data_IF_599685024223
#
_entry.id   IF_599685024223
#
_cell.length_a   1.000
_cell.length_b   1.000
_cell.length_c   1.000
_cell.angle_alpha   90.00
_cell.angle_beta   90.00
_cell.angle_gamma   90.00
#
_symmetry.space_group_name_H-M   'P 1'
#
loop_
_entity.id
_entity.type
_entity.pdbx_description
1 polymer ?
#
# COMPACT_ATOMS: atom_id res chain seq x y z
N UNK A 1 11.53 4.85 -9.84
CA UNK A 1 10.62 4.32 -9.78
C UNK A 1 9.90 3.72 -8.60
N UNK A 2 8.99 4.13 -7.84
CA UNK A 2 8.57 3.41 -6.31
C UNK A 2 8.51 2.07 -6.16
N UNK A 3 8.74 1.37 -5.27
CA UNK A 3 8.80 -0.10 -5.23
C UNK A 3 8.87 -0.50 -3.97
N UNK A 4 8.98 -1.66 -3.92
CA UNK A 4 8.92 -2.52 -2.32
C UNK A 4 10.05 -1.89 -1.83
N UNK A 5 11.50 -1.79 -2.20
CA UNK A 5 12.40 -1.01 -1.60
C UNK A 5 12.12 0.04 -0.93
N UNK A 6 11.58 0.96 -1.11
CA UNK A 6 10.87 2.27 -0.69
C UNK A 6 9.95 1.70 0.27
N UNK A 7 9.35 1.07 -0.16
CA UNK A 7 8.37 0.76 1.18
C UNK A 7 9.30 0.35 2.12
N UNK A 8 9.91 -0.94 1.94
CA UNK A 8 10.38 -1.61 3.33
C UNK A 8 11.40 -0.34 3.84
N UNK A 9 12.01 0.44 3.09
CA UNK A 9 12.91 1.96 3.64
C UNK A 9 11.76 2.44 5.37
N UNK A 10 10.69 2.74 4.22
CA UNK A 10 9.69 3.97 4.95
C UNK A 10 9.21 2.85 6.51
N UNK A 11 8.85 1.52 5.97
CA UNK A 11 7.99 0.89 7.04
C UNK A 11 8.86 0.89 8.42
N UNK A 12 10.50 -0.17 7.89
CA UNK A 12 11.53 -0.09 9.04
C UNK A 12 11.32 1.18 9.87
N UNK A 13 11.02 2.77 9.21
CA UNK A 13 11.13 3.87 10.09
C UNK A 13 9.50 3.85 10.98
N UNK A 14 8.38 3.65 10.51
CA UNK A 14 7.41 3.34 10.66
C UNK A 14 6.31 2.03 10.62
N UNK A 15 6.90 1.38 11.90
CA UNK A 15 5.68 -0.23 12.19
C UNK A 15 4.91 -0.06 12.21
N UNK A 16 4.21 0.98 12.79
CA UNK A 16 2.94 0.87 13.61
C UNK A 16 1.69 1.85 12.60
N UNK A 17 2.79 2.09 11.00
CA UNK A 17 1.60 3.11 10.69
C UNK A 17 1.38 2.34 9.10
N UNK A 18 0.56 2.58 8.49
CA UNK A 18 -0.10 2.11 7.28
C UNK A 18 0.77 3.06 6.47
N UNK A 19 1.98 2.18 5.66
CA UNK A 19 2.69 3.21 4.65
C UNK A 19 2.07 2.64 3.11
N UNK A 20 1.96 3.59 2.01
CA UNK A 20 1.84 4.28 0.90
C UNK A 20 2.68 4.78 0.25
N UNK A 21 2.94 4.30 -0.74
CA UNK A 21 4.19 4.51 -1.89
C UNK A 21 3.51 5.03 -2.91
N UNK A 22 3.54 6.17 -3.10
CA UNK A 22 3.09 6.82 -4.56
C UNK A 22 4.17 6.30 -6.00
N UNK A 23 2.99 5.58 -6.37
CA UNK A 23 4.29 4.89 -8.00
C UNK A 23 3.27 5.49 -9.65
N UNK A 24 3.79 7.09 -10.02
CA UNK A 24 2.21 7.84 -10.84
C UNK A 24 1.47 7.31 -10.50
N UNK A 25 0.27 6.98 -11.08
CA UNK A 25 -1.30 7.82 -10.71
C UNK A 25 -1.29 6.58 -9.72
N UNK A 26 -0.64 5.72 -8.85
CA UNK A 26 -1.11 5.05 -8.24
C UNK A 26 -0.91 4.70 -6.96
N UNK A 27 -1.14 4.66 -5.45
CA UNK A 27 -0.72 4.81 -4.56
C UNK A 27 -0.69 3.15 -4.36
N UNK A 28 0.58 2.47 -3.36
CA UNK A 28 0.31 1.44 -3.79
C UNK A 28 0.99 0.94 -2.24
N UNK A 29 1.02 -0.13 -1.62
CA UNK A 29 1.11 -1.02 -0.25
C UNK A 29 2.03 -2.37 -0.38
N UNK A 30 2.24 -2.98 0.24
CA UNK A 30 3.27 -3.85 0.25
C UNK A 30 2.87 -4.65 1.40
N UNK A 31 2.71 -5.84 1.29
CA UNK A 31 3.11 -7.15 2.73
C UNK A 31 2.29 -7.17 3.61
N UNK A 32 2.22 -6.84 4.93
CA UNK A 32 1.20 -7.02 5.65
C UNK A 32 0.42 -5.55 5.70
N UNK A 33 0.70 -4.80 5.21
CA UNK A 33 -0.32 -3.46 4.91
C UNK A 33 -1.21 -3.77 3.63
N UNK A 34 -0.72 -4.13 2.85
CA UNK A 34 -2.34 -5.14 2.17
C UNK A 34 -3.32 -5.95 2.90
N UNK A 35 -3.30 -6.38 3.56
CA UNK A 35 -4.60 -6.95 4.44
C UNK A 35 -4.76 -5.81 5.14
N UNK A 36 -4.67 -4.65 5.23
CA UNK A 36 -5.55 -3.58 6.24
C UNK A 36 -6.28 -3.15 4.82
N UNK A 37 -5.52 -2.75 3.64
CA UNK A 37 -6.02 -2.79 2.21
C UNK A 37 -7.65 -3.49 1.72
N UNK A 38 -7.00 -4.82 1.82
CA UNK A 38 -8.38 -6.02 1.89
C UNK A 38 -9.68 -5.63 3.06
N UNK A 39 -8.96 -5.61 4.06
CA UNK A 39 -10.10 -5.71 4.71
C UNK A 39 -11.05 -4.35 5.35
N UNK A 40 -10.54 -3.08 4.98
CA UNK A 40 -11.32 -2.07 4.58
C UNK A 40 -11.93 -1.54 3.44
N UNK A 41 -11.39 -1.92 2.15
CA UNK A 41 -11.58 -1.62 0.95
C UNK A 41 -12.37 -2.94 0.04
N UNK A 42 -11.38 -3.86 0.72
CA UNK A 42 -11.80 -4.99 -0.41
C UNK A 42 -11.18 -5.06 -1.81
N UNK A 43 -9.82 -4.38 -1.78
CA UNK A 43 -9.33 -4.28 -2.86
C UNK A 43 -8.49 -5.92 -2.77
N UNK A 44 -8.10 -6.04 -4.21
CA UNK A 44 -7.37 -7.28 -4.91
C UNK A 44 -6.09 -7.22 -4.39
N UNK A 45 -5.30 -8.52 -3.90
CA UNK A 45 -3.91 -8.95 -3.93
C UNK A 45 -3.28 -9.32 -4.76
N UNK A 46 -2.18 -8.52 -5.21
CA UNK A 46 -1.45 -9.75 -6.53
C UNK A 46 0.20 -9.63 -5.44
N UNK A 47 -0.07 -11.38 -5.91
CA UNK A 47 1.53 -12.51 -5.43
C UNK A 47 2.33 -12.29 -6.14
N UNK A 48 3.42 -11.66 -5.56
CA UNK A 48 5.09 -12.34 -6.38
C UNK A 48 5.62 -13.22 -5.57
N UNK A 49 6.65 -13.56 -5.86
CA UNK A 49 7.77 -14.43 -5.67
C UNK A 49 8.24 -14.09 -4.29
N UNK A 50 8.38 -12.60 -3.65
CA UNK A 50 9.02 -12.00 -2.80
C UNK A 50 8.20 -11.15 -2.30
N UNK A 51 7.43 -10.74 -3.02
CA UNK A 51 6.07 -9.93 -1.95
C UNK A 51 4.59 -10.08 -2.19
N UNK A 52 3.70 -9.17 -1.64
CA UNK A 52 2.91 -8.90 -2.01
C UNK A 52 2.68 -7.46 -2.36
N UNK A 53 1.28 -7.39 -3.03
CA UNK A 53 1.24 -5.90 -3.60
C UNK A 53 -0.48 -5.28 -3.49
N UNK A 54 -0.61 -4.45 -3.39
CA UNK A 54 -1.72 -3.59 -3.45
C UNK A 54 -1.85 -2.44 -3.92
N UNK A 55 -2.69 -1.97 -4.77
CA UNK A 55 -3.04 -0.20 -4.82
C UNK A 55 -4.18 0.36 -5.10
N UNK A 56 -3.82 1.59 -5.55
CA UNK A 56 -5.42 2.65 -5.49
C UNK A 56 -4.98 3.30 -6.47
N UNK A 57 -6.28 4.01 -7.29
CA UNK A 57 -5.41 5.07 -8.21
C UNK A 57 -5.44 5.98 -6.94
N UNK A 58 -4.70 7.44 -7.20
CA UNK A 58 -4.04 8.37 -6.60
C UNK A 58 -5.41 9.30 -6.52
N UNK A 59 -6.45 9.20 -7.29
CA UNK A 59 -7.78 9.96 -7.02
C UNK A 59 -8.44 9.69 -5.95
N UNK A 60 -8.03 8.79 -5.35
CA UNK A 60 -9.49 7.78 -4.52
C UNK A 60 -8.67 8.13 -3.23
N UNK A 61 -7.72 9.01 -2.91
CA UNK A 61 -7.01 8.97 -1.60
C UNK A 61 -7.53 9.42 -0.81
N UNK A 62 -8.72 10.46 -0.75
CA UNK A 62 -9.51 11.16 0.35
C UNK A 62 -10.67 10.21 0.56
N UNK A 63 -11.24 9.43 -0.38
CA UNK A 63 -11.76 8.16 0.68
C UNK A 63 -11.42 7.53 1.25
N UNK A 64 -10.09 6.86 0.95
CA UNK A 64 -9.37 5.95 1.37
C UNK A 64 -8.85 6.68 2.96
N UNK A 65 -8.33 7.42 3.22
CA UNK A 65 -7.88 8.37 4.47
C UNK A 65 -9.28 8.68 4.95
N UNK A 66 -10.63 8.72 4.97
CA UNK A 66 -11.96 8.62 5.70
C UNK A 66 -12.29 7.61 6.72
N UNK A 67 -11.74 6.51 5.92
CA UNK A 67 -11.73 4.91 6.39
C UNK A 67 -10.63 4.90 7.60
N UNK A 68 -9.46 5.35 7.38
CA UNK A 68 -8.39 5.08 8.07
C UNK A 68 -8.30 5.76 9.19
#
# INVERSE_FOLDING_TARGET
MASYKDYKEYKNKNLQSLVLIKSGVFFETYDSDCKIMVDLFNYQIKNFKNFSRTGFPVNNIEKVKEKL
#
